data_IF_075868367897
#
_entry.id   IF_075868367897
#
_cell.length_a   1.000
_cell.length_b   1.000
_cell.length_c   1.000
_cell.angle_alpha   90.00
_cell.angle_beta   90.00
_cell.angle_gamma   90.00
#
_symmetry.space_group_name_H-M   'P 1'
#
loop_
_entity.id
_entity.type
_entity.pdbx_description
1 polymer ?
#
# COMPACT_ATOMS: atom_id res chain seq x y z
N UNK A 1 -41.70 -23.11 -13.51
CA UNK A 1 -40.39 -23.34 -14.61
C UNK A 1 -39.96 -22.48 -13.85
N UNK A 2 -40.54 -21.04 -14.30
CA UNK A 2 -40.20 -19.24 -14.19
C UNK A 2 -38.84 -18.92 -12.80
N UNK A 3 -40.48 -19.70 -11.42
CA UNK A 3 -39.35 -19.68 -10.35
C UNK A 3 -38.30 -20.14 -10.19
N UNK A 4 -38.04 -21.18 -10.46
CA UNK A 4 -36.82 -22.09 -10.36
C UNK A 4 -35.68 -21.70 -11.09
N UNK A 5 -35.98 -21.10 -11.77
CA UNK A 5 -34.65 -20.13 -12.49
C UNK A 5 -34.38 -19.34 -12.32
N UNK A 6 -35.00 -18.52 -11.29
CA UNK A 6 -34.64 -17.51 -11.00
C UNK A 6 -34.33 -17.68 -10.02
N UNK A 7 -34.39 -18.57 -8.58
CA UNK A 7 -33.59 -18.97 -7.50
C UNK A 7 -32.79 -19.66 -8.18
N UNK A 8 -32.21 -20.35 -9.07
CA UNK A 8 -30.66 -20.70 -9.28
C UNK A 8 -29.70 -20.18 -10.00
N UNK A 9 -30.35 -18.76 -10.62
CA UNK A 9 -29.48 -17.50 -11.00
C UNK A 9 -29.46 -16.30 -9.77
N UNK A 10 -29.92 -16.35 -8.49
CA UNK A 10 -29.64 -15.86 -7.09
C UNK A 10 -28.83 -16.59 -6.44
N UNK A 11 -28.90 -17.81 -6.13
CA UNK A 11 -27.94 -18.29 -5.19
C UNK A 11 -26.50 -18.70 -6.34
N UNK A 12 -26.33 -18.77 -7.61
CA UNK A 12 -24.89 -18.61 -8.69
C UNK A 12 -24.38 -17.37 -8.03
N UNK A 13 -25.24 -16.38 -8.57
CA UNK A 13 -24.50 -14.78 -8.04
C UNK A 13 -23.91 -14.50 -6.89
N UNK A 14 -24.80 -14.99 -5.46
CA UNK A 14 -24.76 -15.08 -4.01
C UNK A 14 -23.18 -16.21 -3.86
N UNK A 15 -22.86 -17.18 -4.55
CA UNK A 15 -21.73 -17.97 -4.74
C UNK A 15 -20.62 -17.19 -5.16
N UNK A 16 -20.77 -16.87 -6.80
CA UNK A 16 -19.77 -15.97 -7.01
C UNK A 16 -19.16 -14.47 -6.56
N UNK A 17 -19.76 -14.18 -5.73
CA UNK A 17 -19.92 -12.89 -4.84
C UNK A 17 -18.55 -13.47 -3.54
N UNK A 18 -19.18 -14.88 -2.64
CA UNK A 18 -17.80 -15.17 -2.00
C UNK A 18 -16.70 -15.82 -2.73
N UNK A 19 -16.43 -16.13 -3.61
CA UNK A 19 -15.42 -16.82 -4.15
C UNK A 19 -14.40 -15.78 -4.54
N UNK A 20 -14.48 -14.17 -4.42
CA UNK A 20 -13.81 -13.10 -4.08
C UNK A 20 -13.00 -13.10 -2.65
N UNK A 21 -13.56 -13.46 -1.86
CA UNK A 21 -13.41 -13.17 0.00
C UNK A 21 -12.77 -14.56 0.32
N UNK A 22 -12.15 -15.35 -0.53
CA UNK A 22 -11.57 -16.79 0.37
C UNK A 22 -9.88 -16.59 0.53
N UNK A 23 -9.43 -15.37 0.39
CA UNK A 23 -8.40 -14.74 0.68
C UNK A 23 -7.80 -13.81 0.74
N UNK A 24 -7.87 -12.98 1.69
CA UNK A 24 -6.65 -11.50 1.45
C UNK A 24 -5.92 -11.37 0.63
N UNK A 25 -5.50 -11.19 -0.12
CA UNK A 25 -4.05 -11.52 -0.72
C UNK A 25 -2.90 -10.82 0.42
N UNK A 26 -2.20 -11.95 0.62
CA UNK A 26 -1.18 -11.96 1.47
C UNK A 26 0.25 -10.67 0.97
N UNK A 27 0.29 -10.01 1.85
CA UNK A 27 1.29 -8.80 1.69
C UNK A 27 2.81 -9.65 0.54
N UNK A 28 3.27 -9.02 -0.12
CA UNK A 28 4.57 -9.75 -1.25
C UNK A 28 3.83 -10.94 -2.30
N UNK A 29 2.43 -11.14 -2.36
CA UNK A 29 2.48 -11.65 -3.82
C UNK A 29 2.08 -10.60 -4.62
N UNK A 30 2.35 -11.58 -6.00
CA UNK A 30 2.64 -11.38 -7.23
C UNK A 30 1.66 -10.53 -7.78
N UNK A 31 2.04 -9.06 -7.81
CA UNK A 31 1.11 -7.72 -8.13
C UNK A 31 0.68 -7.88 -9.27
N UNK A 32 -0.86 -8.04 -9.16
CA UNK A 32 -1.91 -7.33 -10.44
C UNK A 32 -1.35 -6.42 -11.28
N UNK A 33 -1.13 -5.32 -10.99
CA UNK A 33 -0.45 -4.28 -11.84
C UNK A 33 0.96 -4.04 -11.80
N UNK A 34 1.48 -4.31 -12.95
CA UNK A 34 2.92 -4.03 -12.77
C UNK A 34 3.26 -2.67 -12.72
N UNK A 35 3.21 -1.44 -13.06
CA UNK A 35 2.37 -0.02 -12.65
C UNK A 35 2.65 0.60 -11.04
N UNK A 36 1.56 -0.45 -10.15
CA UNK A 36 1.16 0.33 -9.02
C UNK A 36 2.74 0.79 -8.16
N UNK A 37 3.95 0.08 -8.58
CA UNK A 37 4.77 0.74 -8.30
C UNK A 37 5.31 2.36 -8.75
N UNK A 38 5.70 2.69 -9.87
CA UNK A 38 5.88 3.51 -10.16
C UNK A 38 4.64 4.50 -9.79
N UNK A 39 3.27 4.10 -9.82
CA UNK A 39 2.09 5.16 -9.46
C UNK A 39 2.23 5.49 -8.28
N UNK A 40 3.31 4.72 -7.09
CA UNK A 40 2.92 4.92 -5.89
C UNK A 40 4.47 5.86 -5.29
N UNK A 41 5.60 5.69 -6.56
CA UNK A 41 6.84 6.49 -6.68
C UNK A 41 6.33 8.16 -6.67
N UNK A 42 5.50 7.82 -8.07
CA UNK A 42 4.86 9.13 -8.62
C UNK A 42 4.06 9.82 -7.37
N UNK A 43 3.20 9.14 -6.51
CA UNK A 43 2.32 9.61 -5.78
C UNK A 43 2.55 10.05 -4.87
N UNK A 44 3.65 9.06 -3.97
CA UNK A 44 4.25 9.03 -2.96
C UNK A 44 5.38 9.05 -2.69
N UNK A 45 6.38 9.16 -3.01
CA UNK A 45 7.63 9.15 -2.66
C UNK A 45 8.69 9.79 -4.05
N UNK A 46 7.94 11.00 -4.26
CA UNK A 46 8.75 12.17 -5.68
C UNK A 46 9.43 12.64 -5.39
N UNK A 47 10.85 12.30 -6.17
CA UNK A 47 12.15 13.09 -5.83
C UNK A 47 12.06 14.80 -5.44
N UNK A 48 10.61 15.04 -6.44
CA UNK A 48 10.72 16.52 -7.19
C UNK A 48 9.80 16.97 -5.70
N UNK A 49 9.29 16.30 -5.29
CA UNK A 49 8.33 16.63 -3.59
C UNK A 49 9.12 17.79 -2.88
N UNK A 50 8.58 18.80 -3.10
CA UNK A 50 8.87 19.97 -1.66
C UNK A 50 8.80 19.37 -0.82
N UNK A 51 10.03 20.23 0.39
CA UNK A 51 10.02 20.04 1.66
C UNK A 51 9.67 21.17 2.77
N UNK A 52 9.58 22.19 2.69
CA UNK A 52 9.10 23.24 3.27
C UNK A 52 7.33 23.29 2.86
N UNK A 53 6.44 22.66 4.17
CA UNK A 53 5.12 22.73 3.93
C UNK A 53 4.56 24.47 3.93
N UNK A 54 5.50 25.16 4.33
CA UNK A 54 5.07 26.62 4.15
C UNK A 54 5.30 27.41 2.69
N UNK A 55 5.97 26.92 2.13
CA UNK A 55 6.10 27.11 0.80
C UNK A 55 4.75 26.60 -0.26
N UNK A 56 3.68 26.91 0.04
CA UNK A 56 2.39 26.33 -0.98
C UNK A 56 2.65 26.83 -2.39
N UNK A 57 3.28 28.15 -2.90
CA UNK A 57 3.74 27.88 -3.94
C UNK A 57 4.09 26.81 -4.42
N UNK A 58 5.34 26.48 -3.99
CA UNK A 58 6.24 25.15 -4.76
C UNK A 58 5.32 24.19 -4.36
N UNK A 59 4.65 23.56 -4.04
CA UNK A 59 3.43 22.34 -3.55
C UNK A 59 2.58 22.39 -4.68
N UNK A 60 2.07 23.41 -4.79
CA UNK A 60 1.12 23.79 -5.86
C UNK A 60 1.52 23.77 -7.72
N UNK A 61 3.29 23.95 -7.73
CA UNK A 61 4.11 23.95 -8.79
C UNK A 61 3.88 22.55 -9.11
N UNK A 62 4.32 21.71 -7.88
CA UNK A 62 4.36 20.35 -7.71
C UNK A 62 3.31 19.28 -7.85
N UNK A 63 2.40 19.49 -7.30
CA UNK A 63 0.97 19.27 -7.97
C UNK A 63 0.24 18.96 -9.22
N UNK A 64 0.77 20.74 -9.75
CA UNK A 64 0.56 20.64 -11.47
C UNK A 64 1.12 19.97 -12.36
N UNK A 65 2.71 19.83 -11.73
CA UNK A 65 3.73 19.13 -12.53
C UNK A 65 2.88 17.69 -12.58
N UNK A 66 3.18 16.76 -11.36
CA UNK A 66 2.26 15.57 -11.38
C UNK A 66 1.17 15.49 -11.76
N UNK A 67 0.18 16.37 -12.39
CA UNK A 67 -0.91 16.19 -12.66
C UNK A 67 -2.21 15.45 -11.92
N UNK A 68 -2.00 15.84 -10.35
CA UNK A 68 -3.43 14.62 -9.19
C UNK A 68 -4.13 16.03 -8.46
N UNK A 69 -4.26 16.79 -9.44
CA UNK A 69 -5.44 17.91 -8.81
C UNK A 69 -7.26 17.43 -8.35
N UNK A 70 -6.79 16.01 -8.74
CA UNK A 70 -8.89 15.54 -8.87
C UNK A 70 -8.41 14.53 -7.35
N UNK A 71 -7.06 14.64 -6.78
CA UNK A 71 -6.73 13.77 -5.61
C UNK A 71 -7.00 14.91 -4.36
N UNK A 72 -8.35 15.33 -3.28
CA UNK A 72 -8.43 16.45 -2.28
C UNK A 72 -7.26 15.88 -1.33
N UNK A 73 -6.61 14.73 -0.67
CA UNK A 73 -5.92 14.68 0.28
C UNK A 73 -5.03 13.99 -0.42
N UNK A 74 -3.55 13.95 -0.42
CA UNK A 74 -2.28 13.44 -0.87
C UNK A 74 -1.44 13.44 0.01
N UNK A 75 -0.48 12.54 0.14
CA UNK A 75 0.60 12.37 1.39
C UNK A 75 2.02 12.20 0.22
N UNK A 76 3.02 12.75 1.00
CA UNK A 76 4.27 12.95 -0.25
C UNK A 76 5.19 12.18 1.64
N UNK A 77 5.99 11.18 1.29
CA UNK A 77 7.27 11.62 1.95
C UNK A 77 8.34 12.01 1.47
N UNK A 78 9.15 12.69 1.95
CA UNK A 78 10.14 13.39 1.57
C UNK A 78 11.39 12.26 1.17
N UNK A 79 12.28 12.92 0.08
CA UNK A 79 12.69 11.44 -0.30
C UNK A 79 13.82 11.20 0.41
N UNK A 80 14.24 12.29 1.55
CA UNK A 80 14.97 11.18 2.64
C UNK A 80 14.66 10.38 3.13
N UNK A 81 13.00 10.08 3.39
CA UNK A 81 12.71 8.92 3.79
C UNK A 81 12.54 7.67 2.78
N UNK A 82 13.14 7.63 1.72
CA UNK A 82 13.27 6.90 0.63
C UNK A 82 13.30 5.57 1.38
N UNK A 83 15.09 5.69 1.41
CA UNK A 83 15.11 4.05 1.88
C UNK A 83 13.68 3.39 3.47
N UNK A 84 13.62 3.90 4.17
CA UNK A 84 12.57 3.44 5.17
C UNK A 84 11.40 3.07 4.56
N UNK A 85 11.00 3.81 3.89
CA UNK A 85 9.70 3.64 3.15
C UNK A 85 9.40 2.29 2.43
N UNK A 86 10.73 2.38 1.36
CA UNK A 86 11.03 0.90 0.64
C UNK A 86 11.45 0.03 1.67
N UNK A 87 11.59 -0.24 2.72
CA UNK A 87 12.04 -1.22 3.75
C UNK A 87 10.99 -1.80 4.38
N UNK A 88 9.83 -1.08 4.20
CA UNK A 88 8.25 -1.37 5.00
C UNK A 88 7.82 -2.65 4.44
N UNK A 89 8.02 -2.67 3.22
CA UNK A 89 7.66 -4.32 2.34
C UNK A 89 8.74 -5.52 2.86
N UNK A 90 9.83 -4.89 3.24
CA UNK A 90 10.67 -6.12 3.74
C UNK A 90 10.71 -6.26 5.40
N UNK A 91 11.70 -5.88 5.54
CA UNK A 91 12.35 -6.46 7.35
C UNK A 91 11.99 -4.74 8.39
N UNK A 92 11.53 -3.62 7.32
CA UNK A 92 11.27 -2.37 8.31
C UNK A 92 9.77 -2.19 8.41
N UNK A 93 8.82 -3.41 8.09
CA UNK A 93 7.62 -3.17 8.37
C UNK A 93 7.34 -4.78 9.27
N UNK A 94 6.21 -4.79 9.52
CA UNK A 94 5.32 -6.37 9.63
C UNK A 94 3.86 -6.30 8.78
N UNK A 95 3.49 -7.31 9.04
CA UNK A 95 2.46 -7.67 8.46
C UNK A 95 0.98 -6.81 9.47
N UNK A 96 -0.09 -6.13 8.63
CA UNK A 96 -0.51 -5.70 9.31
C UNK A 96 -2.46 -6.31 8.61
N UNK A 97 -2.56 -6.11 7.56
CA UNK A 97 -3.93 -6.55 7.40
C UNK A 97 -3.91 -7.12 5.97
N UNK A 98 -4.57 -8.05 5.32
CA UNK A 98 -4.24 -8.13 3.83
C UNK A 98 -2.77 -8.08 2.93
N UNK A 99 -2.44 -7.13 1.71
CA UNK A 99 -0.85 -6.92 1.49
C UNK A 99 -0.90 -5.65 2.00
N UNK A 100 -1.57 -5.27 3.39
CA UNK A 100 -0.69 -4.06 3.78
C UNK A 100 0.08 -4.89 5.10
N UNK A 101 1.40 -3.83 5.07
CA UNK A 101 2.53 -3.88 5.91
C UNK A 101 2.49 -2.31 6.62
N UNK A 102 2.54 -2.48 8.14
CA UNK A 102 3.04 -1.26 8.90
C UNK A 102 4.31 -1.03 9.27
N UNK A 103 4.88 0.08 9.17
CA UNK A 103 6.30 0.71 9.46
C UNK A 103 6.64 0.25 10.70
N UNK A 104 7.79 -0.86 10.86
CA UNK A 104 8.06 -0.66 12.54
C UNK A 104 8.12 0.49 13.20
N UNK A 105 8.74 1.83 12.69
CA UNK A 105 9.39 2.90 12.79
C UNK A 105 8.43 4.16 12.49
N UNK A 106 7.99 5.22 13.37
CA UNK A 106 7.35 6.17 12.69
C UNK A 106 7.96 7.18 11.43
N UNK A 107 7.54 6.75 9.99
CA UNK A 107 7.61 8.23 9.32
C UNK A 107 7.39 9.48 9.00
N UNK A 108 8.01 10.27 8.83
CA UNK A 108 7.79 11.47 8.50
C UNK A 108 7.04 11.55 6.78
N UNK A 109 6.02 12.00 6.72
CA UNK A 109 5.24 12.84 5.50
C UNK A 109 4.48 13.94 5.37
N UNK A 110 4.07 14.65 4.43
CA UNK A 110 3.28 15.71 4.01
C UNK A 110 2.37 15.70 3.57
N UNK A 111 0.64 15.86 4.50
CA UNK A 111 -0.07 15.28 4.08
C UNK A 111 -0.61 17.16 3.17
N UNK A 112 -0.86 17.32 1.98
CA UNK A 112 -1.91 18.10 1.57
C UNK A 112 -2.77 18.11 0.82
N UNK A 113 -3.64 19.28 1.65
CA UNK A 113 -5.03 19.41 0.74
C UNK A 113 -5.33 20.11 -0.11
N UNK A 114 -6.19 19.92 -0.96
CA UNK A 114 -6.15 20.39 -2.14
C UNK A 114 -7.71 20.98 -2.07
N UNK A 115 -8.53 22.25 -2.82
CA UNK A 115 -9.40 23.29 -3.11
C UNK A 115 -10.19 22.72 -3.91
N UNK A 116 -11.32 22.79 -4.50
CA UNK A 116 -11.94 22.68 -6.23
C UNK A 116 -11.49 23.88 -6.95
N UNK A 117 -10.92 24.63 -6.70
CA UNK A 117 -10.56 25.11 -7.38
C UNK A 117 -8.77 25.36 -7.65
N UNK A 118 -8.51 23.83 -7.77
CA UNK A 118 -6.74 23.98 -7.92
C UNK A 118 -5.85 24.60 -7.11
N UNK A 119 -6.33 24.56 -5.68
CA UNK A 119 -5.28 25.54 -4.97
C UNK A 119 -5.00 24.61 -3.65
N UNK A 120 -3.60 24.33 -3.58
CA UNK A 120 -3.42 23.99 -2.38
C UNK A 120 -3.88 24.75 -1.33
N UNK A 121 -4.80 23.85 -0.07
CA UNK A 121 -5.47 25.00 1.03
C UNK A 121 -4.12 25.04 1.70
N UNK A 122 -3.22 24.17 2.38
CA UNK A 122 -2.47 23.48 3.19
C UNK A 122 -1.86 22.67 3.08
N UNK A 123 -0.55 22.50 4.08
CA UNK A 123 0.43 21.40 3.79
C UNK A 123 0.62 21.05 5.41
N UNK A 124 0.16 19.74 6.15
CA UNK A 124 0.85 19.39 7.04
C UNK A 124 1.70 18.12 7.75
N UNK A 125 2.87 18.80 8.06
CA UNK A 125 3.80 17.35 8.66
C UNK A 125 3.09 16.72 9.02
N UNK A 126 2.94 15.48 9.19
CA UNK A 126 3.11 14.29 9.97
C UNK A 126 3.84 13.13 10.27
N UNK A 127 3.81 12.69 11.38
CA UNK A 127 4.93 11.59 12.07
C UNK A 127 4.18 10.58 12.51
N UNK A 128 4.04 9.66 12.09
CA UNK A 128 3.14 8.43 12.60
C UNK A 128 3.64 6.78 11.60
N UNK A 129 2.80 5.55 12.15
CA UNK A 129 3.45 4.63 11.43
C UNK A 129 2.99 5.06 10.24
N UNK A 130 3.50 4.62 8.80
CA UNK A 130 3.01 3.94 7.35
C UNK A 130 2.87 2.65 7.23
N UNK A 131 1.50 2.77 6.88
CA UNK A 131 0.47 1.76 6.33
C UNK A 131 0.41 1.40 4.95
N UNK A 132 1.22 0.13 3.83
CA UNK A 132 1.69 0.49 2.66
C UNK A 132 1.23 -0.98 2.40
N UNK A 133 0.30 -1.06 1.23
CA UNK A 133 0.51 -2.44 0.36
C UNK A 133 1.76 -2.70 -0.12
N UNK A 134 1.90 -3.81 -0.02
CA UNK A 134 3.29 -4.50 -0.67
C UNK A 134 2.61 -5.78 -1.26
N UNK A 135 3.63 -5.42 -2.58
CA UNK A 135 3.29 -6.88 -3.77
C UNK A 135 4.77 -6.94 -3.94
N UNK A 136 4.68 -7.94 -4.89
CA UNK A 136 6.09 -8.75 -5.64
C UNK A 136 5.86 -8.19 -7.16
N UNK A 137 7.03 -7.37 -7.87
CA UNK A 137 7.00 -6.75 -8.75
C UNK A 137 8.54 -7.26 -9.53
N UNK A 138 8.76 -7.85 -10.42
CA UNK A 138 10.41 -8.04 -11.05
C UNK A 138 11.19 -8.82 -9.78
N UNK A 139 10.26 -9.59 -9.01
CA UNK A 139 10.88 -10.67 -8.09
C UNK A 139 11.89 -9.59 -6.64
N UNK A 140 10.78 -8.51 -6.78
CA UNK A 140 11.32 -7.59 -5.55
C UNK A 140 10.17 -7.25 -4.62
N UNK A 141 10.08 -7.14 -3.64
CA UNK A 141 8.79 -6.52 -2.52
C UNK A 141 8.95 -5.00 -2.82
N UNK A 142 8.06 -4.41 -2.92
CA UNK A 142 7.79 -2.93 -3.80
C UNK A 142 6.30 -2.54 -2.94
N UNK A 143 6.60 -1.16 -2.37
CA UNK A 143 5.11 -0.09 -2.13
C UNK A 143 4.39 -0.32 -3.20
N UNK A 144 3.44 -0.28 -3.31
CA UNK A 144 2.03 -0.53 -4.05
C UNK A 144 0.72 0.90 -3.89
N UNK A 145 0.76 0.80 -2.56
CA UNK A 145 -0.15 1.92 -1.84
C UNK A 145 -0.10 2.56 -0.87
N UNK A 146 -0.66 3.75 -0.73
CA UNK A 146 -0.40 4.20 0.61
C UNK A 146 -1.63 4.08 1.48
N UNK A 147 -1.91 3.62 2.19
CA UNK A 147 -3.46 3.60 3.33
C UNK A 147 -2.73 4.10 4.58
N UNK A 148 -4.31 5.53 4.68
CA UNK A 148 -4.48 6.49 5.78
C UNK A 148 -4.56 5.89 7.34
N UNK A 149 -3.11 5.85 8.20
CA UNK A 149 -3.39 5.41 9.83
C UNK A 149 -4.43 6.46 10.17
N UNK A 150 -5.67 6.46 10.00
CA UNK A 150 -6.40 7.55 10.88
C UNK A 150 -6.72 6.98 12.22
N UNK A 151 -6.33 5.56 12.63
CA UNK A 151 -6.52 5.62 14.23
C UNK A 151 -5.15 5.26 15.29
N UNK A 152 -4.08 5.74 14.15
CA UNK A 152 -2.24 5.75 15.00
C UNK A 152 -2.21 4.44 15.44
N UNK A 153 -2.43 3.59 14.35
CA UNK A 153 -2.51 1.92 14.48
C UNK A 153 -0.74 2.00 15.02
N UNK A 154 -0.11 1.33 15.45
CA UNK A 154 1.16 0.89 16.12
C UNK A 154 1.46 -0.54 15.03
N UNK A 155 2.49 -1.14 14.96
CA UNK A 155 3.22 -2.44 14.85
C UNK A 155 2.85 -3.23 15.96
N UNK A 156 2.56 -4.45 15.80
CA UNK A 156 2.49 -5.71 16.03
C UNK A 156 3.33 -5.95 16.28
N UNK A 157 4.26 -6.67 17.50
CA UNK A 157 5.40 -6.96 17.54
C UNK A 157 5.43 -8.48 17.54
N UNK A 158 4.54 -9.21 17.46
CA UNK A 158 4.22 -10.64 17.35
C UNK A 158 3.55 -11.25 15.99
N UNK A 159 3.72 -9.97 15.28
CA UNK A 159 3.44 -10.68 13.55
C UNK A 159 4.96 -10.49 13.14
N UNK A 160 5.01 -11.59 11.97
CA UNK A 160 6.27 -11.85 11.00
C UNK A 160 6.61 -10.31 10.27
N UNK A 161 7.27 -10.08 9.61
CA UNK A 161 7.94 -8.89 8.96
C UNK A 161 7.31 -9.00 7.81
N UNK A 162 7.20 -7.74 7.20
CA UNK A 162 6.08 -8.17 5.42
C UNK A 162 6.94 -8.84 4.63
N UNK A 163 8.38 -8.87 4.72
CA UNK A 163 8.57 -10.31 3.65
C UNK A 163 9.33 -11.44 4.06
N UNK A 164 8.51 -11.94 5.39
CA UNK A 164 8.74 -13.19 6.09
C UNK A 164 7.10 -14.09 5.45
N UNK A 165 5.85 -13.18 5.32
CA UNK A 165 4.92 -13.49 4.99
C UNK A 165 5.16 -15.30 3.93
N UNK A 166 6.27 -15.10 3.20
CA UNK A 166 6.83 -16.29 2.59
C UNK A 166 7.71 -17.64 3.03
N UNK A 167 8.37 -17.02 4.75
CA UNK A 167 8.97 -18.71 5.13
C UNK A 167 8.11 -19.67 5.44
N UNK A 168 7.04 -19.18 5.71
CA UNK A 168 5.78 -20.71 6.28
C UNK A 168 4.85 -21.16 5.21
N UNK A 169 5.11 -20.74 3.96
CA UNK A 169 4.58 -21.50 2.84
C UNK A 169 5.36 -22.66 2.11
N UNK A 170 6.55 -22.84 2.66
CA UNK A 170 7.28 -23.71 2.22
C UNK A 170 8.46 -24.27 3.03
N UNK A 171 7.67 -24.95 4.14
CA UNK A 171 8.31 -26.04 4.67
C UNK A 171 7.92 -26.95 4.04
N UNK A 172 8.75 -27.70 3.00
CA UNK A 172 8.76 -29.54 2.76
C UNK A 172 10.08 -29.89 2.69
N UNK A 173 10.11 -30.99 3.94
CA UNK A 173 11.14 -31.15 4.82
C UNK A 173 11.84 -31.47 3.28
N UNK A 174 13.66 -31.41 3.57
CA UNK A 174 13.92 -31.42 2.55
C UNK A 174 14.56 -33.36 2.34
N UNK A 175 13.74 -34.12 3.00
CA UNK A 175 14.22 -35.60 2.79
C UNK A 175 13.23 -36.40 2.33
N UNK A 176 12.13 -36.02 1.70
CA UNK A 176 11.39 -36.32 0.65
C UNK A 176 12.04 -36.40 -1.03
N UNK A 177 13.56 -36.68 -1.07
CA UNK A 177 14.27 -36.02 -2.43
C UNK A 177 14.87 -37.83 -2.85
N UNK A 178 15.19 -38.14 -2.09
CA UNK A 178 16.10 -39.70 -2.14
C UNK A 178 14.75 -41.33 -1.88
N UNK A 179 13.94 -41.14 -2.35
CA UNK A 179 13.06 -42.26 -3.07
C UNK A 179 12.62 -42.05 -4.25
N UNK A 180 13.28 -42.74 -5.73
CA UNK A 180 13.19 -43.90 -7.00
C UNK A 180 14.70 -43.01 -7.77
#
# INVERSE_FOLDING_TARGET
>A
MLSFLVILTVTLHACLSELDMVNPSKPCTKAKDKNAYDTFLRHHLNKDSPTDPRNLREWQKFITKIKTWDRPIQSFFPFSEARMVMAVCSSGGEIYQGNLCISKKPLKFFTVYIKSKKQVKNVKVQKQHAILGCDKIENKYRPVHFEANKNDAKPDNNKPDCSKAMANASFIPFEELFEI
#
